data_IF_068689660189
#
_entry.id   IF_068689660189
#
_cell.length_a   1.000
_cell.length_b   1.000
_cell.length_c   1.000
_cell.angle_alpha   90.00
_cell.angle_beta   90.00
_cell.angle_gamma   90.00
#
_symmetry.space_group_name_H-M   'P 1'
#
loop_
_entity.id
_entity.type
_entity.pdbx_description
1 polymer ?
#
# COMPACT_ATOMS: atom_id res chain seq x y z
N UNK A 1 29.26 46.88 -7.89
CA UNK A 1 28.63 45.35 -8.29
C UNK A 1 29.11 44.48 -7.79
N UNK A 2 27.87 44.28 -6.77
CA UNK A 2 27.70 42.87 -6.18
C UNK A 2 28.00 41.33 -7.31
N UNK A 3 28.00 41.22 -8.27
CA UNK A 3 28.48 39.96 -8.88
C UNK A 3 28.61 38.91 -8.30
N UNK A 4 29.95 38.76 -7.49
CA UNK A 4 30.36 37.83 -6.59
C UNK A 4 29.46 37.57 -5.38
N UNK A 5 28.75 38.29 -5.07
CA UNK A 5 27.40 38.17 -3.91
C UNK A 5 26.45 37.67 -4.77
N UNK A 6 26.00 38.03 -5.71
CA UNK A 6 25.30 36.81 -6.35
C UNK A 6 25.26 35.33 -6.72
N UNK A 7 26.65 35.28 -7.39
CA UNK A 7 27.90 33.75 -7.88
C UNK A 7 27.08 33.05 -6.71
N UNK A 8 27.67 33.35 -5.31
CA UNK A 8 27.78 32.96 -4.00
C UNK A 8 26.63 32.28 -3.65
N UNK A 9 25.48 33.15 -3.91
CA UNK A 9 23.74 33.03 -3.29
C UNK A 9 23.49 32.00 -4.42
N UNK A 10 23.83 32.14 -5.93
CA UNK A 10 23.40 31.33 -6.54
C UNK A 10 23.94 29.66 -6.76
N UNK A 11 25.11 29.41 -5.97
CA UNK A 11 25.97 28.30 -5.89
C UNK A 11 25.46 28.00 -4.67
N UNK A 12 24.80 28.39 -3.84
CA UNK A 12 24.17 27.96 -2.16
C UNK A 12 22.54 27.29 -2.49
N UNK A 13 22.53 28.41 -3.40
CA UNK A 13 20.52 27.88 -3.95
C UNK A 13 20.87 26.62 -4.63
N UNK A 14 21.85 25.94 -5.94
CA UNK A 14 22.38 24.83 -6.46
C UNK A 14 22.47 23.87 -5.65
N UNK A 15 23.27 23.98 -4.38
CA UNK A 15 23.65 22.69 -3.28
C UNK A 15 22.05 22.51 -2.55
N UNK A 16 21.50 23.52 -2.09
CA UNK A 16 20.40 22.85 -1.53
C UNK A 16 19.36 22.42 -2.62
N UNK A 17 18.64 22.84 -3.71
CA UNK A 17 18.59 22.05 -4.80
C UNK A 17 19.22 20.13 -5.04
N UNK A 18 20.13 20.61 -5.37
CA UNK A 18 20.60 18.98 -5.39
C UNK A 18 20.10 18.19 -4.29
N UNK A 19 20.49 19.03 -2.64
CA UNK A 19 19.96 18.28 -1.84
C UNK A 19 18.97 17.52 -1.24
N UNK A 20 18.05 18.55 -2.04
CA UNK A 20 16.72 18.28 -1.87
C UNK A 20 15.81 17.03 -3.02
N UNK A 21 17.01 17.27 -3.90
CA UNK A 21 16.91 16.33 -5.27
C UNK A 21 16.89 14.61 -4.53
N UNK A 22 18.13 14.56 -3.83
CA UNK A 22 18.80 13.51 -3.22
C UNK A 22 17.87 13.01 -2.29
N UNK A 23 17.23 13.87 -1.25
CA UNK A 23 16.28 13.04 -0.76
C UNK A 23 15.23 12.71 -1.07
N UNK A 24 14.67 13.43 -1.77
CA UNK A 24 13.69 12.83 -2.46
C UNK A 24 13.46 11.57 -3.76
N UNK A 25 14.66 11.63 -3.99
CA UNK A 25 14.54 10.00 -4.81
C UNK A 25 14.86 8.90 -3.92
N UNK A 26 16.00 9.49 -2.77
CA UNK A 26 15.70 8.28 -1.61
C UNK A 26 14.64 8.29 -1.36
N UNK A 27 13.90 9.03 -0.92
CA UNK A 27 12.60 8.54 -0.33
C UNK A 27 11.53 8.22 -1.09
N UNK A 28 11.70 8.47 -2.77
CA UNK A 28 10.68 7.55 -3.69
C UNK A 28 11.32 6.67 -3.94
N UNK A 29 12.45 6.01 -3.48
CA UNK A 29 13.02 4.75 -3.53
C UNK A 29 12.39 3.93 -2.70
N UNK A 30 12.68 4.31 -1.34
CA UNK A 30 11.95 3.97 0.11
C UNK A 30 10.59 3.59 -0.41
N UNK A 31 9.48 4.38 -0.62
CA UNK A 31 8.23 4.40 -0.80
C UNK A 31 8.29 3.52 -2.44
N UNK A 32 8.78 2.97 -2.67
CA UNK A 32 8.35 1.63 -4.47
C UNK A 32 8.77 0.40 -3.36
N UNK A 33 10.01 0.35 -2.67
CA UNK A 33 10.22 -0.67 -1.66
C UNK A 33 8.84 -1.43 -0.97
N UNK A 34 8.50 -0.43 -0.24
CA UNK A 34 7.32 -0.56 0.70
C UNK A 34 5.96 -0.86 -0.12
N UNK A 35 6.29 -0.14 -1.07
CA UNK A 35 4.61 -0.74 -2.23
C UNK A 35 4.57 -2.27 -2.79
N UNK A 36 6.22 -2.54 -3.40
CA UNK A 36 6.47 -3.48 -3.35
C UNK A 36 6.77 -5.13 -2.47
N UNK A 37 6.60 -4.95 -1.19
CA UNK A 37 6.54 -5.29 0.00
C UNK A 37 5.31 -5.63 0.09
N UNK A 38 4.56 -4.60 0.29
CA UNK A 38 2.87 -4.63 0.36
C UNK A 38 2.60 -5.53 -0.43
N UNK A 39 2.98 -5.28 -1.75
CA UNK A 39 2.41 -6.25 -3.20
C UNK A 39 2.57 -7.26 -2.98
N UNK A 40 3.46 -7.70 -2.36
CA UNK A 40 4.19 -9.07 -2.14
C UNK A 40 3.35 -9.64 -0.93
N UNK A 41 3.31 -9.13 0.11
CA UNK A 41 2.28 -9.54 1.05
C UNK A 41 1.25 -10.38 1.00
N UNK A 42 0.34 -9.06 -0.48
CA UNK A 42 -0.89 -9.33 -0.89
C UNK A 42 -0.89 -10.33 -1.64
N UNK A 43 -0.25 -10.43 -2.39
CA UNK A 43 -0.10 -11.93 -2.93
C UNK A 43 0.16 -13.64 -2.33
N UNK A 44 1.03 -13.49 -1.31
CA UNK A 44 1.38 -14.40 -0.29
C UNK A 44 0.68 -15.08 0.51
N UNK A 45 -1.16 -13.82 0.66
CA UNK A 45 -1.42 -14.13 1.43
C UNK A 45 -2.81 -14.39 0.54
N UNK A 46 -2.40 -14.75 -0.78
CA UNK A 46 -3.22 -15.32 -1.84
C UNK A 46 -4.50 -14.38 -2.49
N UNK A 47 -4.74 -13.63 -1.53
CA UNK A 47 -6.09 -12.70 -1.59
C UNK A 47 -5.58 -11.50 -3.37
N UNK A 48 -6.33 -11.89 -4.32
CA UNK A 48 -6.33 -10.98 -5.22
C UNK A 48 -7.28 -10.04 -4.87
N UNK A 49 -7.05 -8.21 -4.89
CA UNK A 49 -8.36 -7.88 -4.64
C UNK A 49 -9.56 -8.05 -5.35
N UNK A 50 -9.48 -8.32 -6.59
CA UNK A 50 -10.43 -8.63 -7.75
C UNK A 50 -11.40 -9.78 -6.96
N UNK A 51 -10.32 -10.69 -6.34
CA UNK A 51 -11.41 -12.37 -5.97
C UNK A 51 -11.60 -11.87 -4.52
N UNK A 52 -11.44 -10.97 -3.62
CA UNK A 52 -11.81 -10.52 -2.37
C UNK A 52 -13.03 -10.48 -1.95
N UNK A 53 -13.64 -9.80 -3.37
CA UNK A 53 -15.49 -9.74 -2.94
C UNK A 53 -16.25 -11.49 -3.30
N UNK A 54 -15.20 -12.04 -4.08
CA UNK A 54 -15.71 -13.68 -4.43
C UNK A 54 -15.75 -14.35 -3.15
N UNK A 55 -14.64 -14.29 -2.49
CA UNK A 55 -14.31 -14.57 -0.87
C UNK A 55 -15.21 -14.28 -0.09
N UNK A 56 -15.60 -13.22 -0.11
CA UNK A 56 -16.80 -12.94 1.17
C UNK A 56 -17.87 -13.19 0.63
N UNK A 57 -18.46 -13.26 -0.72
CA UNK A 57 -19.54 -13.78 -1.18
C UNK A 57 -19.85 -15.64 -0.39
N UNK A 58 -18.61 -16.36 -0.95
CA UNK A 58 -18.47 -17.39 -1.07
C UNK A 58 -18.55 -18.34 1.10
N UNK A 59 -18.37 -16.66 1.93
CA UNK A 59 -17.74 -17.31 2.97
C UNK A 59 -19.44 -17.26 3.81
N UNK A 60 -20.11 -15.77 3.20
CA UNK A 60 -21.27 -15.98 3.56
C UNK A 60 -22.34 -17.05 3.05
N UNK A 61 -22.30 -17.62 1.92
CA UNK A 61 -23.15 -18.75 1.85
C UNK A 61 -22.84 -19.69 2.21
N UNK A 62 -21.20 -19.92 2.86
CA UNK A 62 -21.46 -21.11 3.56
C UNK A 62 -21.87 -20.37 5.14
N UNK A 63 -21.79 -19.93 5.83
CA UNK A 63 -22.33 -19.26 7.00
C UNK A 63 -23.97 -19.66 6.73
N UNK A 64 -24.67 -19.24 5.75
CA UNK A 64 -25.88 -19.23 5.80
C UNK A 64 -26.35 -21.27 5.65
N UNK A 65 -25.33 -21.62 4.92
CA UNK A 65 -25.66 -23.04 4.52
C UNK A 65 -25.47 -23.53 6.18
N UNK A 66 -24.65 -23.30 6.78
CA UNK A 66 -24.26 -24.29 7.96
C UNK A 66 -25.33 -23.35 9.28
N UNK A 67 -25.70 -21.92 9.24
CA UNK A 67 -27.45 -21.59 9.80
C UNK A 67 -28.29 -22.59 9.60
N UNK A 68 -28.61 -22.91 8.13
CA UNK A 68 -29.46 -23.71 7.96
C UNK A 68 -29.22 -25.30 8.21
N UNK A 69 -28.74 -25.92 8.30
CA UNK A 69 -27.98 -27.09 8.62
C UNK A 69 -27.68 -27.23 10.50
N UNK A 70 -27.39 -25.96 11.02
CA UNK A 70 -28.10 -26.08 12.52
C UNK A 70 -28.95 -25.76 12.77
N UNK A 71 -30.21 -25.34 12.14
CA UNK A 71 -31.73 -25.18 12.52
C UNK A 71 -32.26 -27.04 12.12
N UNK A 72 -31.65 -27.27 11.10
CA UNK A 72 -32.10 -28.33 11.09
C UNK A 72 -31.86 -29.81 11.62
N UNK A 73 -30.26 -29.38 12.53
CA UNK A 73 -30.20 -30.47 13.81
C UNK A 73 -30.81 -29.69 14.53
N UNK A 74 -31.22 -28.83 14.98
CA UNK A 74 -31.92 -28.79 15.93
C UNK A 74 -33.67 -29.30 16.27
N UNK A 75 -33.32 -30.23 16.88
CA UNK A 75 -34.71 -31.04 17.73
C UNK A 75 -36.13 -29.63 17.80
N UNK A 76 -37.39 -29.80 16.80
CA UNK A 76 -38.31 -28.91 17.33
C UNK A 76 -38.41 -29.04 18.63
N UNK A 77 -39.17 -28.59 19.41
CA UNK A 77 -39.32 -28.40 20.43
C UNK A 77 -40.83 -28.01 20.90
#
# INVERSE_FOLDING_TARGET
>A
MNYEENLKNLKEQLDRLKNMKYKSEARLEQLNAQKKDILNEIEKLGIKPEDLENEISNLKSEIDRLFAEANDLMPRL
#
